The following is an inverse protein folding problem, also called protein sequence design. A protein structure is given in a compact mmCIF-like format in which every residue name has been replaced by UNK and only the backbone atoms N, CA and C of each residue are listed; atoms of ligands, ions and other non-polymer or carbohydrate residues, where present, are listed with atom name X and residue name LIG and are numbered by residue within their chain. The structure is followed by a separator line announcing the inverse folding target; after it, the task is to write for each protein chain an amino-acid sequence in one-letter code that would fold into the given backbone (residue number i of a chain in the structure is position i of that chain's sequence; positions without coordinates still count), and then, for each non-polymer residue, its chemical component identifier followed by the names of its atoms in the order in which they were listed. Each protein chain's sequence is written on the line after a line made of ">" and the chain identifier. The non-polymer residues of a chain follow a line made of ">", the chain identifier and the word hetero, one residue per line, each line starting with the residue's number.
data_IF_736904827148
#
_entry.id   IF_736904827148
#
_cell.length_a   1.000
_cell.length_b   1.000
_cell.length_c   1.000
_cell.angle_alpha   90.00
_cell.angle_beta   90.00
_cell.angle_gamma   90.00
#
_symmetry.space_group_name_H-M   'P 1'
#
loop_
_entity.id
_entity.type
_entity.pdbx_description
1 polymer ?
#
# COMPACT_ATOMS: atom_id res chain seq x y z
N UNK A 1 -8.14 -8.67 17.40
CA UNK A 1 -8.24 -9.16 15.92
C UNK A 1 -6.60 -8.78 15.64
N UNK A 2 -6.25 -9.47 14.80
CA UNK A 2 -4.77 -9.85 14.13
C UNK A 2 -4.81 -8.35 13.76
N UNK A 3 -3.55 -7.29 13.93
CA UNK A 3 -3.27 -6.37 13.96
C UNK A 3 -1.88 -6.56 13.03
N UNK A 4 -1.89 -6.99 11.57
CA UNK A 4 -0.66 -6.94 10.93
C UNK A 4 -0.54 -5.83 10.21
N UNK A 5 0.49 -5.18 10.55
CA UNK A 5 1.30 -4.51 9.77
C UNK A 5 1.74 -4.45 8.44
N UNK A 6 0.87 -3.49 7.50
CA UNK A 6 1.02 -3.48 6.20
C UNK A 6 2.45 -4.17 5.54
N UNK A 7 3.38 -3.71 6.14
CA UNK A 7 4.82 -3.81 5.87
C UNK A 7 5.24 -5.09 5.91
N UNK A 8 4.88 -6.07 6.96
CA UNK A 8 5.03 -7.49 7.29
C UNK A 8 3.90 -8.39 6.39
N UNK A 9 2.70 -7.67 6.26
CA UNK A 9 1.91 -8.81 5.16
C UNK A 9 2.42 -8.64 3.60
N UNK A 10 3.23 -7.36 3.37
CA UNK A 10 3.71 -7.35 1.99
C UNK A 10 4.69 -8.01 2.47
N UNK A 11 5.72 -8.57 3.06
CA UNK A 11 7.07 -9.61 3.20
C UNK A 11 6.26 -11.28 3.46
N UNK A 12 4.67 -11.34 3.71
CA UNK A 12 4.44 -12.22 3.67
C UNK A 12 3.90 -13.11 2.45
N UNK A 13 3.31 -12.14 1.35
CA UNK A 13 2.97 -12.22 0.33
C UNK A 13 4.29 -12.23 -0.80
N UNK A 14 5.36 -11.39 -0.47
CA UNK A 14 6.51 -11.86 -1.24
C UNK A 14 7.11 -13.39 -0.79
N UNK A 15 7.23 -13.43 -0.07
CA UNK A 15 7.75 -14.73 0.65
C UNK A 15 6.27 -16.03 0.34
N UNK A 16 5.43 -15.93 0.07
CA UNK A 16 4.20 -16.73 -0.53
C UNK A 16 4.62 -17.05 -2.42
N UNK A 17 4.94 -16.13 -2.70
CA UNK A 17 4.78 -15.69 -4.37
C UNK A 17 6.41 -16.70 -4.50
N UNK A 18 7.52 -16.34 -3.65
CA UNK A 18 8.61 -17.34 -3.50
C UNK A 18 8.97 -18.39 -3.44
N UNK A 19 7.94 -18.95 -2.73
CA UNK A 19 7.23 -20.88 -2.55
C UNK A 19 6.33 -20.89 -3.25
N UNK A 20 5.58 -20.31 -3.62
CA UNK A 20 4.77 -20.87 -4.77
C UNK A 20 5.41 -21.16 -6.00
N UNK A 21 6.38 -20.20 -6.80
CA UNK A 21 7.25 -20.87 -7.72
C UNK A 21 8.01 -21.84 -7.93
N UNK A 22 7.96 -22.37 -6.78
CA UNK A 22 9.18 -23.91 -6.63
C UNK A 22 8.10 -25.08 -6.52
N UNK A 23 7.02 -24.68 -6.74
CA UNK A 23 6.03 -25.59 -6.83
C UNK A 23 4.42 -25.65 -7.89
N UNK A 24 4.59 -24.53 -8.29
CA UNK A 24 3.43 -23.82 -9.37
C UNK A 24 4.47 -23.86 -11.07
N UNK A 25 4.37 -24.35 -12.00
CA UNK A 25 4.81 -23.94 -13.12
C UNK A 25 4.59 -22.06 -13.89
N UNK A 26 6.06 -21.61 -13.51
CA UNK A 26 5.97 -20.55 -14.15
C UNK A 26 5.16 -20.07 -15.47
N UNK A 27 4.37 -18.59 -15.47
CA UNK A 27 3.65 -18.53 -16.76
C UNK A 27 4.94 -17.81 -17.91
N UNK A 28 5.40 -18.02 -19.07
CA UNK A 28 6.13 -17.29 -19.91
C UNK A 28 5.78 -15.91 -20.20
N UNK A 29 6.54 -15.20 -19.64
CA UNK A 29 6.31 -13.88 -20.25
C UNK A 29 7.02 -13.30 -20.69
N UNK A 30 7.59 -12.39 -22.05
CA UNK A 30 8.57 -11.80 -22.40
C UNK A 30 9.04 -10.52 -21.73
N UNK A 31 10.33 -10.19 -21.22
CA UNK A 31 10.65 -9.24 -20.46
C UNK A 31 9.77 -8.93 -18.81
N UNK A 32 9.60 -10.03 -18.42
CA UNK A 32 8.86 -9.95 -16.90
C UNK A 32 9.84 -9.67 -16.04
N UNK A 33 11.26 -9.83 -15.87
CA UNK A 33 11.95 -9.12 -15.04
C UNK A 33 12.62 -8.09 -15.09
N UNK A 34 12.49 -7.54 -16.16
CA UNK A 34 12.81 -5.88 -16.59
C UNK A 34 11.21 -5.22 -16.05
N UNK A 35 10.07 -5.99 -16.29
CA UNK A 35 8.79 -4.94 -16.15
C UNK A 35 9.07 -5.26 -14.45
N UNK A 36 9.12 -6.48 -14.04
CA UNK A 36 8.84 -6.00 -12.66
C UNK A 36 10.04 -5.22 -11.74
N UNK A 37 10.97 -4.76 -12.52
CA UNK A 37 12.25 -4.34 -11.42
C UNK A 37 11.62 -2.64 -11.82
N UNK A 38 10.88 -2.33 -12.82
CA UNK A 38 10.59 -0.92 -13.23
C UNK A 38 9.24 -0.81 -12.34
N UNK A 39 8.25 -1.81 -12.12
CA UNK A 39 7.47 -1.21 -11.24
C UNK A 39 7.84 -1.53 -9.62
N UNK A 40 8.78 -2.33 -9.47
CA UNK A 40 9.26 -2.19 -8.30
C UNK A 40 9.90 -1.17 -7.86
N UNK A 41 10.54 -0.25 -9.03
CA UNK A 41 11.41 0.93 -8.52
C UNK A 41 10.29 2.11 -8.63
N UNK A 42 9.04 2.24 -9.62
CA UNK A 42 7.76 3.17 -9.07
C UNK A 42 7.37 3.12 -7.83
N UNK A 43 7.39 1.91 -7.39
CA UNK A 43 6.57 1.34 -6.08
C UNK A 43 7.81 2.30 -5.13
N UNK A 44 8.50 1.61 -4.98
CA UNK A 44 10.01 2.46 -4.21
C UNK A 44 9.58 4.25 -3.91
N UNK A 45 9.36 4.53 -5.39
CA UNK A 45 9.50 6.28 -5.51
C UNK A 45 7.70 6.40 -4.98
N UNK A 46 7.13 6.05 -5.19
CA UNK A 46 5.73 6.73 -4.74
C UNK A 46 5.85 6.19 -2.89
N UNK A 47 7.05 5.25 -2.13
CA UNK A 47 6.80 5.15 -1.23
C UNK A 47 7.59 6.76 -0.19
N UNK A 48 8.19 6.92 -0.66
CA UNK A 48 9.67 7.61 -0.23
C UNK A 48 9.13 9.51 -0.19
N UNK A 49 8.16 9.73 -0.78
CA UNK A 49 7.09 10.92 -1.10
C UNK A 49 6.23 11.16 0.55
N UNK A 50 5.40 9.98 1.11
CA UNK A 50 4.78 10.52 1.79
C UNK A 50 5.67 9.94 3.11
N UNK A 51 6.64 9.09 2.71
CA UNK A 51 7.56 9.04 4.42
C UNK A 51 8.04 10.28 4.60
N UNK A 52 8.67 11.22 3.25
CA UNK A 52 9.35 12.44 3.65
C UNK A 52 8.58 13.63 4.22
N UNK A 53 7.25 13.23 3.74
CA UNK A 53 6.21 14.36 4.19
C UNK A 53 5.60 13.97 5.90
N UNK A 54 5.93 12.70 6.20
CA UNK A 54 5.43 12.33 7.68
C UNK A 54 6.50 12.64 8.65
N UNK A 55 7.91 12.59 8.10
CA UNK A 55 9.06 13.06 8.60
C UNK A 55 9.23 14.30 8.93
N UNK A 56 9.29 15.17 8.33
CA UNK A 56 9.03 16.47 7.94
C UNK A 56 7.91 17.36 8.93
N UNK A 57 6.42 16.82 8.87
CA UNK A 57 5.24 17.32 9.83
C UNK A 57 5.57 16.91 11.31
N UNK A 58 6.44 16.23 11.90
CA UNK A 58 6.70 15.84 12.82
C UNK A 58 5.57 15.03 13.44
N UNK A 59 4.59 14.20 12.68
CA UNK A 59 3.04 12.98 12.85
C UNK A 59 3.62 12.28 12.56
N UNK A 60 3.15 10.87 13.27
CA UNK A 60 3.08 9.54 13.36
C UNK A 60 3.40 9.04 11.77
N UNK A 61 3.74 8.14 11.62
CA UNK A 61 3.62 6.89 10.12
C UNK A 61 2.86 5.92 10.78
N UNK A 62 3.32 5.58 12.05
CA UNK A 62 2.36 3.99 12.73
C UNK A 62 0.97 4.15 12.35
N UNK A 63 0.36 3.67 11.76
CA UNK A 63 -1.20 3.02 11.63
C UNK A 63 -1.89 2.27 12.96
N UNK A 64 -1.01 2.09 14.14
CA UNK A 64 -1.06 1.40 15.18
C UNK A 64 -1.40 2.58 16.05
N UNK A 65 -0.28 3.76 16.14
CA UNK A 65 -0.95 4.89 17.15
C UNK A 65 -1.31 5.99 16.67
N UNK A 66 -2.84 5.81 16.01
CA UNK A 66 -3.82 6.85 15.48
C UNK A 66 -3.60 7.88 16.22
N UNK A 67 -3.79 8.20 17.70
CA UNK A 67 -3.81 9.19 18.69
C UNK A 67 -2.50 10.30 18.50
N UNK A 68 -1.43 9.99 17.77
CA UNK A 68 -0.13 10.94 17.78
C UNK A 68 -0.28 11.72 16.57
N UNK A 69 -1.15 11.54 15.50
CA UNK A 69 -2.02 11.89 14.28
C UNK A 69 -2.31 13.74 14.83
N UNK A 70 -1.25 14.55 14.64
CA UNK A 70 -1.58 16.01 14.63
C UNK A 70 -2.15 16.79 13.66
N UNK A 71 -2.04 16.68 12.84
CA UNK A 71 -2.42 16.94 11.36
C UNK A 71 -2.65 16.31 9.97
N UNK A 72 -4.12 17.09 9.64
CA UNK A 72 -4.11 16.47 8.55
C UNK A 72 -3.31 16.56 7.45
N UNK A 73 -2.90 15.59 6.15
CA UNK A 73 -1.96 15.72 5.46
C UNK A 73 -2.65 15.58 3.85
N UNK A 74 -3.11 16.87 3.02
CA UNK A 74 -3.45 16.47 2.22
C UNK A 74 -3.33 17.29 0.62
N UNK A 75 -1.95 17.56 0.76
CA UNK A 75 -1.00 18.12 -0.22
C UNK A 75 0.31 17.26 -0.86
N UNK A 76 0.97 17.50 -2.10
CA UNK A 76 1.84 16.84 -2.53
C UNK A 76 0.97 15.20 -2.94
N UNK A 77 1.33 14.10 -2.81
CA UNK A 77 0.86 12.69 -3.20
C UNK A 77 -0.69 12.63 -2.74
N UNK A 78 -0.74 13.33 -1.69
CA UNK A 78 -2.01 13.44 -0.76
C UNK A 78 -3.06 13.96 -1.66
N UNK A 79 -2.85 14.65 -2.66
CA UNK A 79 -3.81 15.20 -3.73
C UNK A 79 -4.51 14.43 -4.75
N UNK A 80 -4.16 13.40 -5.17
CA UNK A 80 -4.07 12.19 -5.91
C UNK A 80 -4.76 11.04 -5.58
N UNK A 81 -4.37 10.91 -4.23
CA UNK A 81 -4.46 9.39 -3.23
C UNK A 81 -4.60 9.88 -1.79
N UNK A 82 -5.53 9.36 -1.54
CA UNK A 82 -5.49 9.13 0.14
C UNK A 82 -4.70 8.18 0.68
N UNK A 83 -4.01 7.24 0.50
CA UNK A 83 -3.73 5.93 0.59
C UNK A 83 -2.12 5.73 0.03
N UNK A 84 -1.47 6.71 -0.52
CA UNK A 84 -0.08 6.60 -1.12
C UNK A 84 0.67 5.68 -1.04
N UNK A 85 1.36 5.85 0.36
CA UNK A 85 2.08 4.43 0.85
C UNK A 85 1.57 2.81 0.74
N UNK A 86 -0.17 2.73 0.80
CA UNK A 86 -0.32 1.34 0.22
C UNK A 86 -0.27 0.99 -1.02
N UNK A 87 -0.53 2.02 -1.81
CA UNK A 87 -0.50 2.32 -3.30
C UNK A 87 1.18 1.81 -3.73
N UNK A 88 2.50 2.56 -2.60
CA UNK A 88 3.53 1.76 -2.84
C UNK A 88 3.79 0.28 -2.45
N UNK A 89 3.14 0.15 -1.65
CA UNK A 89 3.40 -1.23 -1.19
C UNK A 89 2.70 -2.29 -1.84
N UNK A 90 1.47 -1.80 -2.79
CA UNK A 90 1.19 -2.51 -3.49
C UNK A 90 1.53 -2.72 -4.78
N UNK A 91 2.45 -1.90 -5.67
CA UNK A 91 3.16 -1.73 -6.66
C UNK A 91 4.54 -2.69 -6.29
N UNK A 92 4.83 -2.91 -4.71
CA UNK A 92 5.98 -4.03 -4.78
C UNK A 92 5.43 -5.31 -4.49
N UNK A 93 4.08 -5.58 -3.81
CA UNK A 93 3.46 -6.89 -4.61
C UNK A 93 3.08 -7.25 -5.66
N UNK A 94 2.80 -6.37 -6.67
CA UNK A 94 2.44 -6.83 -8.07
C UNK A 94 3.50 -7.14 -8.79
N UNK A 95 4.95 -6.13 -8.48
CA UNK A 95 5.90 -6.83 -9.33
C UNK A 95 7.11 -7.63 -8.72
N UNK A 96 6.47 -8.53 -7.65
CA UNK A 96 6.79 -9.55 -7.05
C UNK A 96 5.93 -10.61 -7.74
N UNK A 97 4.87 -10.36 -7.55
CA UNK A 97 3.90 -11.16 -8.95
C UNK A 97 4.10 -11.49 -9.91
N UNK A 98 4.83 -10.35 -11.07
CA UNK A 98 5.36 -10.41 -11.93
C UNK A 98 6.05 -11.29 -12.30
N UNK A 99 6.90 -10.87 -11.30
CA UNK A 99 8.58 -11.66 -11.59
C UNK A 99 8.40 -13.27 -11.22
N UNK A 100 7.38 -13.59 -9.99
CA UNK A 100 7.50 -15.13 -10.35
C UNK A 100 6.46 -15.67 -11.15
N UNK A 101 5.35 -15.02 -11.48
CA UNK A 101 4.48 -14.98 -12.41
C UNK A 101 3.72 -16.33 -12.61
N UNK A 102 3.22 -16.64 -11.46
CA UNK A 102 1.97 -17.99 -11.53
C UNK A 102 1.23 -18.20 -11.00
N UNK A 103 -0.09 -18.62 -11.20
CA UNK A 103 -1.64 -18.25 -11.20
C UNK A 103 -1.99 -18.16 -9.57
N UNK A 104 -0.91 -19.00 -8.72
CA UNK A 104 -1.09 -18.56 -7.29
C UNK A 104 -0.40 -16.89 -6.76
N UNK A 105 0.97 -16.53 -7.67
CA UNK A 105 1.52 -15.23 -7.63
C UNK A 105 0.57 -13.96 -8.01
N UNK A 106 -0.16 -14.18 -9.20
CA UNK A 106 -1.29 -13.22 -9.99
C UNK A 106 -2.51 -12.80 -8.64
N UNK A 107 -2.96 -13.78 -7.48
CA UNK A 107 -3.86 -13.53 -6.59
C UNK A 107 -2.97 -12.61 -5.57
N UNK A 108 -2.22 -12.60 -5.31
CA UNK A 108 -1.83 -11.97 -4.19
C UNK A 108 -2.10 -10.39 -3.81
N UNK A 109 -1.84 -9.42 -5.39
CA UNK A 109 -2.08 -7.60 -5.26
C UNK A 109 -3.31 -8.04 -5.16
N UNK A 110 -4.72 -8.98 -5.30
CA UNK A 110 -5.85 -8.44 -5.12
C UNK A 110 -6.06 -8.94 -3.14
N UNK A 111 -5.73 -9.87 -2.74
CA UNK A 111 -5.56 -10.67 -1.53
C UNK A 111 -5.05 -9.06 -0.56
N UNK A 112 -3.86 -8.60 -0.70
CA UNK A 112 -3.28 -6.99 -0.36
C UNK A 112 -4.45 -6.30 -0.48
N UNK A 113 -5.07 -5.70 -1.85
CA UNK A 113 -6.04 -4.90 -1.61
C UNK A 113 -7.61 -5.18 -1.28
N UNK A 114 -7.25 -6.45 -0.57
CA UNK A 114 -8.61 -7.03 -0.09
C UNK A 114 -8.45 -6.32 1.50
N UNK A 115 -7.38 -6.89 2.04
CA UNK A 115 -7.11 -7.08 3.24
C UNK A 115 -6.71 -5.51 3.54
N UNK A 116 -5.92 -4.80 2.93
CA UNK A 116 -5.74 -3.21 3.44
C UNK A 116 -6.89 -2.12 3.54
N UNK A 117 -8.01 -2.57 2.33
CA UNK A 117 -9.24 -1.88 2.76
C UNK A 117 -9.99 -2.40 3.92
N UNK A 118 -10.31 -3.41 4.32
CA UNK A 118 -10.79 -3.99 5.01
C UNK A 118 -10.49 -3.75 6.77
N UNK A 119 -8.91 -4.03 7.05
CA UNK A 119 -8.74 -4.07 8.66
C UNK A 119 -7.66 -2.68 8.21
N UNK A 120 -7.38 -2.05 7.56
CA UNK A 120 -6.25 -0.58 7.56
C UNK A 120 -7.01 0.18 6.96
N UNK A 121 -7.29 0.60 6.03
CA UNK A 121 -8.06 1.85 5.76
C UNK A 121 -9.03 2.29 5.94
N UNK A 122 -10.13 0.94 6.40
CA UNK A 122 -11.46 1.50 6.63
C UNK A 122 -11.44 1.87 8.58
N UNK A 123 -10.47 1.76 9.11
CA UNK A 123 -10.26 1.65 10.58
C UNK A 123 -9.28 3.30 10.47
N UNK A 124 -8.35 3.60 9.60
CA UNK A 124 -7.85 4.92 9.37
C UNK A 124 -9.32 6.10 9.10
N UNK A 125 -9.70 5.77 7.90
CA UNK A 125 -10.96 6.58 7.88
C UNK A 125 -12.00 7.54 8.84
N UNK A 126 -12.09 5.85 9.33
CA UNK A 126 -13.38 6.17 10.63
C UNK A 126 -12.13 6.96 11.46
N UNK A 127 -11.31 6.73 12.45
CA UNK A 127 -10.47 7.89 12.99
C UNK A 127 -9.79 9.15 12.06
N UNK A 128 -10.17 9.50 11.30
CA UNK A 128 -9.37 10.57 10.53
C UNK A 128 -10.95 11.41 10.73
N UNK A 129 -12.01 10.26 10.39
CA UNK A 129 -13.05 11.56 10.49
C UNK A 129 -13.63 12.02 11.55
N UNK A 130 -13.57 11.09 13.00
CA UNK A 130 -13.98 11.59 13.99
C UNK A 130 -12.79 12.46 14.69
N UNK A 131 -11.28 12.27 14.32
CA UNK A 131 -10.64 13.32 14.84
C UNK A 131 -10.82 14.64 14.03
N UNK A 132 -10.69 14.76 12.51
CA UNK A 132 -11.10 15.98 11.48
C UNK A 132 -12.02 16.35 10.98
N UNK A 133 -13.04 15.68 11.43
CA UNK A 133 -14.66 15.93 11.48
C UNK A 133 -14.74 16.55 9.70
N UNK A 134 -15.37 17.85 9.99
CA UNK A 134 -15.34 18.45 8.27
C UNK A 134 -14.50 18.66 7.31
N UNK A 135 -13.31 19.10 7.77
CA UNK A 135 -12.30 18.69 6.73
C UNK A 135 -11.43 17.70 6.35
N UNK A 136 -11.89 16.02 6.98
CA UNK A 136 -11.27 15.00 6.24
C UNK A 136 -12.85 14.70 5.45
N UNK A 137 -13.86 15.04 5.68
CA UNK A 137 -15.29 14.76 4.65
C UNK A 137 -15.05 15.87 3.39
N UNK A 138 -14.48 16.67 3.36
CA UNK A 138 -13.95 17.67 2.25
C UNK A 138 -12.70 16.91 1.29
N UNK A 139 -11.37 16.61 2.29
CA UNK A 139 -10.54 15.85 1.93
C UNK A 139 -11.19 15.08 0.93
N UNK A 140 -12.04 13.84 1.67
CA UNK A 140 -12.89 12.39 0.68
C UNK A 140 -13.40 12.65 -0.65
N UNK A 141 -14.62 13.91 -0.64
CA UNK A 141 -15.03 14.24 -1.46
C UNK A 141 -13.87 14.70 -2.77
N UNK A 142 -12.85 15.70 -2.61
CA UNK A 142 -12.04 15.94 -3.42
C UNK A 142 -11.04 14.68 -3.87
N UNK A 143 -10.35 13.46 -2.72
CA UNK A 143 -8.95 12.88 -2.98
C UNK A 143 -10.11 11.30 -3.18
N UNK A 144 -9.47 10.26 -4.07
CA UNK A 144 -9.75 9.31 -4.28
C UNK A 144 -9.34 8.33 -2.80
N UNK A 145 -9.63 7.21 -2.63
CA UNK A 145 -9.21 6.30 -1.95
C UNK A 145 -7.72 5.62 -2.30
N UNK A 146 -7.67 5.28 -3.75
CA UNK A 146 -5.99 4.82 -4.10
C UNK A 146 -5.77 5.85 -4.98
N UNK A 147 -6.46 5.87 -6.30
CA UNK A 147 -5.96 6.98 -7.29
C UNK A 147 -7.30 7.44 -7.94
#
# INVERSE_FOLDING_TARGET
>A
MLKIPPPILVLILVISNYFSSKKIDLILLPNKDLTSIVIFLIGMLILINPIAKFIKSKTTIDPIKFKKVNKLITSGIYKYSRNPMYLGLLMIVISTSIFYLNIFSITTPILFVYWINRFQIKREEIFLTEKFGKEYILYKTKTRRWI
#
